data_IF_560229779039
#
_entry.id   IF_560229779039
#
_cell.length_a   1.000
_cell.length_b   1.000
_cell.length_c   1.000
_cell.angle_alpha   90.00
_cell.angle_beta   90.00
_cell.angle_gamma   90.00
#
_symmetry.space_group_name_H-M   'P 1'
#
loop_
_entity.id
_entity.type
_entity.pdbx_description
1 polymer ?
#
# COMPACT_ATOMS: atom_id res chain seq x y z
N UNK A 1 35.43 1.98 -19.88
CA UNK A 1 34.41 0.62 -19.37
C UNK A 1 33.27 0.51 -20.09
N UNK A 2 32.75 -0.76 -19.92
CA UNK A 2 31.42 -1.02 -20.93
C UNK A 2 30.23 -0.23 -20.01
N UNK A 3 29.05 0.33 -20.62
CA UNK A 3 28.08 0.81 -20.24
C UNK A 3 26.73 -0.51 -19.35
N UNK A 4 25.79 0.30 -18.94
CA UNK A 4 24.82 -0.44 -18.28
C UNK A 4 24.19 -1.36 -20.27
N UNK A 5 23.90 -2.90 -19.89
CA UNK A 5 23.30 -3.09 -20.89
C UNK A 5 24.32 -4.06 -22.33
N UNK A 6 25.62 -3.31 -21.74
CA UNK A 6 26.53 -3.94 -23.24
C UNK A 6 27.46 -4.84 -22.37
N UNK A 7 26.71 -6.06 -23.41
CA UNK A 7 27.62 -7.51 -23.40
C UNK A 7 28.58 -7.91 -24.04
N UNK A 8 28.92 -7.04 -25.16
CA UNK A 8 30.35 -6.98 -25.94
C UNK A 8 30.55 -6.08 -26.36
N UNK A 9 32.19 -5.76 -26.48
CA UNK A 9 32.97 -4.90 -27.44
C UNK A 9 33.07 -4.55 -28.68
N UNK A 10 32.44 -5.88 -29.76
CA UNK A 10 31.74 -5.85 -31.03
C UNK A 10 33.75 -6.47 -31.23
N UNK A 11 34.00 -6.65 -32.42
CA UNK A 11 35.06 -6.61 -33.26
C UNK A 11 36.49 -6.03 -32.91
N UNK A 12 37.31 -6.38 -32.29
CA UNK A 12 38.09 -5.29 -32.02
C UNK A 12 38.94 -5.79 -32.51
N UNK A 13 39.95 -4.83 -33.54
CA UNK A 13 41.15 -5.42 -34.37
C UNK A 13 42.53 -4.78 -33.35
N UNK A 14 43.77 -5.87 -33.12
CA UNK A 14 44.52 -5.47 -32.49
C UNK A 14 45.74 -5.94 -33.89
N UNK A 15 46.88 -4.52 -34.43
CA UNK A 15 47.57 -4.70 -35.13
C UNK A 15 48.78 -4.20 -34.76
N UNK A 16 49.93 -4.79 -35.30
CA UNK A 16 51.55 -4.61 -34.96
C UNK A 16 52.10 -4.38 -36.07
N UNK A 17 53.31 -3.54 -35.89
CA UNK A 17 54.18 -3.18 -37.08
C UNK A 17 55.45 -2.88 -36.75
N UNK A 18 56.48 -3.38 -37.38
CA UNK A 18 58.08 -2.94 -37.18
C UNK A 18 58.32 -1.73 -37.67
N UNK A 19 58.10 -0.66 -37.92
CA UNK A 19 58.77 0.71 -38.56
C UNK A 19 58.11 0.65 -40.21
N UNK A 20 57.74 -0.50 -41.10
CA UNK A 20 57.01 -0.78 -41.90
C UNK A 20 59.12 -0.97 -42.80
N UNK A 21 59.85 -1.72 -41.89
CA UNK A 21 61.21 -1.79 -42.78
C UNK A 21 61.01 -2.52 -43.86
N UNK A 22 61.66 -2.38 -45.09
CA UNK A 22 61.87 -3.22 -46.07
C UNK A 22 60.43 -3.69 -47.37
N UNK A 23 59.54 -2.98 -46.31
CA UNK A 23 57.59 -2.98 -47.26
C UNK A 23 57.13 -4.02 -45.99
N UNK A 24 57.71 -4.57 -45.06
CA UNK A 24 56.78 -5.57 -44.11
C UNK A 24 55.57 -5.29 -43.88
N UNK A 25 54.54 -6.06 -43.87
CA UNK A 25 53.08 -5.38 -43.68
C UNK A 25 52.72 -5.67 -42.39
N UNK A 26 51.89 -4.78 -41.51
CA UNK A 26 51.63 -5.06 -40.21
C UNK A 26 51.18 -6.91 -40.10
N UNK A 27 51.09 -7.48 -38.75
CA UNK A 27 49.78 -7.87 -38.04
C UNK A 27 49.08 -7.63 -37.64
N UNK A 28 47.96 -8.47 -37.70
CA UNK A 28 46.88 -8.11 -37.14
C UNK A 28 46.40 -9.44 -36.70
N UNK A 29 45.40 -9.40 -35.34
CA UNK A 29 44.46 -9.88 -34.38
C UNK A 29 42.73 -9.67 -34.54
N UNK A 30 41.83 -10.15 -34.51
CA UNK A 30 40.34 -9.83 -34.67
C UNK A 30 40.48 -10.47 -33.22
N UNK A 31 39.12 -10.18 -31.87
CA UNK A 31 39.28 -10.71 -31.23
C UNK A 31 37.90 -9.80 -30.70
N UNK A 32 37.13 -10.46 -29.67
CA UNK A 32 36.10 -9.82 -29.07
C UNK A 32 36.30 -10.51 -27.85
N UNK A 33 35.12 -9.08 -26.70
CA UNK A 33 35.38 -9.25 -25.40
C UNK A 33 34.21 -9.40 -25.28
N UNK A 34 33.77 -10.58 -24.29
CA UNK A 34 31.96 -10.37 -23.74
C UNK A 34 32.23 -10.02 -22.59
N UNK A 35 30.96 -9.42 -22.27
CA UNK A 35 30.63 -8.56 -21.12
C UNK A 35 29.42 -9.15 -19.86
N UNK A 36 30.10 -9.73 -19.15
CA UNK A 36 28.91 -10.33 -18.35
C UNK A 36 28.00 -8.79 -17.68
N UNK A 37 26.42 -8.57 -18.09
CA UNK A 37 25.94 -7.81 -17.24
C UNK A 37 25.89 -7.99 -15.57
N UNK A 38 25.82 -6.71 -15.13
CA UNK A 38 25.06 -7.12 -13.60
C UNK A 38 23.87 -6.73 -13.53
N UNK A 39 22.97 -6.95 -12.81
CA UNK A 39 21.59 -6.77 -12.99
C UNK A 39 21.71 -5.59 -11.78
N UNK A 40 20.79 -4.83 -12.27
CA UNK A 40 20.85 -3.72 -11.26
C UNK A 40 19.18 -3.42 -10.21
N UNK A 41 18.90 -3.61 -9.44
CA UNK A 41 17.51 -3.55 -9.03
C UNK A 41 16.42 -2.62 -9.49
N UNK A 42 15.19 -2.95 -9.06
CA UNK A 42 13.97 -1.90 -9.51
C UNK A 42 13.55 -0.78 -8.84
N UNK A 43 13.64 0.47 -9.27
CA UNK A 43 13.44 1.91 -8.14
C UNK A 43 11.78 1.90 -8.28
N UNK A 44 11.76 2.26 -7.02
CA UNK A 44 9.68 3.02 -7.11
C UNK A 44 9.76 4.25 -7.29
N UNK A 45 9.60 5.01 -8.22
CA UNK A 45 9.44 6.64 -8.42
C UNK A 45 7.84 7.15 -7.94
N UNK A 46 6.92 6.34 -7.44
CA UNK A 46 6.37 6.96 -7.17
C UNK A 46 5.98 7.42 -5.41
N UNK A 47 4.92 8.43 -5.12
CA UNK A 47 4.49 8.33 -3.94
C UNK A 47 3.40 8.05 -3.66
N UNK A 48 3.48 7.01 -2.46
CA UNK A 48 1.83 6.54 -1.57
C UNK A 48 1.05 8.08 -1.31
N UNK A 49 -0.18 8.10 -1.51
CA UNK A 49 -1.05 8.74 -0.73
C UNK A 49 -0.74 8.32 1.06
N UNK A 50 -1.02 9.54 1.72
CA UNK A 50 -1.17 8.60 2.71
C UNK A 50 -2.36 9.30 3.59
N UNK A 51 -3.85 9.22 3.26
CA UNK A 51 -4.68 9.33 3.65
C UNK A 51 -5.56 8.69 3.36
N UNK A 52 -6.59 7.77 4.13
CA UNK A 52 -7.44 6.88 3.84
C UNK A 52 -8.70 7.54 4.43
N UNK A 53 -10.26 6.79 4.08
CA UNK A 53 -11.32 7.04 4.68
C UNK A 53 -11.84 6.08 5.01
N UNK A 54 -12.14 5.74 6.50
CA UNK A 54 -12.89 4.47 7.22
C UNK A 54 -14.15 3.91 5.85
N UNK A 55 -14.14 2.47 6.04
CA UNK A 55 -15.09 1.88 5.18
C UNK A 55 -14.91 1.98 3.68
N UNK A 56 -13.97 3.34 3.44
CA UNK A 56 -14.14 3.69 1.84
C UNK A 56 -12.83 2.65 1.34
N UNK A 57 -12.65 2.16 -0.34
CA UNK A 57 -11.16 1.37 -0.01
C UNK A 57 -10.05 2.79 -0.76
N UNK A 58 -8.66 2.31 -0.68
CA UNK A 58 -7.96 3.15 -0.59
C UNK A 58 -7.22 2.13 -1.80
N UNK A 59 -6.58 2.86 -2.69
CA UNK A 59 -5.71 2.58 -3.46
C UNK A 59 -4.96 3.21 -4.34
N UNK A 60 -3.71 2.28 -4.15
CA UNK A 60 -1.88 3.38 -4.51
C UNK A 60 -1.97 2.28 -5.87
N UNK A 61 -1.84 2.57 -7.23
CA UNK A 61 -0.66 1.74 -7.71
C UNK A 61 0.61 2.53 -7.96
N UNK A 62 2.16 1.74 -7.51
CA UNK A 62 3.11 2.24 -7.49
C UNK A 62 3.66 2.14 -9.02
N UNK A 63 4.76 2.94 -9.58
CA UNK A 63 5.79 2.93 -10.42
C UNK A 63 6.87 2.90 -10.15
N UNK A 64 7.24 2.03 -11.13
CA UNK A 64 8.78 1.93 -11.08
C UNK A 64 9.74 2.07 -12.53
N UNK A 65 11.22 2.30 -12.04
CA UNK A 65 12.30 2.09 -13.59
C UNK A 65 13.13 1.51 -12.67
N UNK A 66 13.61 0.73 -13.95
CA UNK A 66 14.81 -0.63 -13.78
C UNK A 66 15.37 -0.05 -15.11
N UNK A 67 16.98 -0.12 -14.82
CA UNK A 67 17.56 0.68 -16.07
C UNK A 67 18.30 -0.64 -17.09
N UNK A 68 17.90 -1.34 -16.73
CA UNK A 68 18.56 -3.07 -17.68
C UNK A 68 17.47 -3.55 -17.52
N UNK A 69 16.59 -3.69 -17.15
CA UNK A 69 15.45 -4.72 -17.08
C UNK A 69 15.08 -4.42 -18.89
N UNK A 70 15.24 -5.12 -19.50
CA UNK A 70 14.78 -5.26 -21.24
C UNK A 70 13.21 -5.38 -21.27
N UNK A 71 12.53 -6.12 -20.51
CA UNK A 71 10.84 -6.55 -20.16
C UNK A 71 10.09 -5.80 -19.94
N UNK A 72 10.47 -4.32 -19.20
CA UNK A 72 9.39 -3.91 -18.76
C UNK A 72 8.75 -4.10 -18.02
N UNK A 73 9.14 -4.61 -17.12
CA UNK A 73 8.27 -5.25 -15.99
C UNK A 73 7.64 -6.62 -15.58
N UNK A 74 7.85 -6.66 -16.51
CA UNK A 74 7.04 -8.27 -16.57
C UNK A 74 7.10 -9.32 -15.67
N UNK A 75 8.42 -9.62 -14.74
CA UNK A 75 9.13 -10.29 -14.07
C UNK A 75 9.04 -10.19 -12.55
N UNK A 76 8.50 -8.62 -12.70
CA UNK A 76 8.25 -7.31 -11.32
C UNK A 76 7.69 -8.59 -9.92
N UNK A 77 8.34 -8.72 -8.88
CA UNK A 77 7.95 -9.83 -7.87
C UNK A 77 7.76 -8.23 -6.60
N UNK A 78 5.88 -8.20 -6.31
CA UNK A 78 5.90 -7.24 -5.54
C UNK A 78 4.99 -7.86 -3.90
N UNK A 79 5.66 -6.84 -2.96
CA UNK A 79 5.39 -7.52 -1.69
C UNK A 79 5.16 -6.27 -0.69
N UNK A 80 4.11 -7.37 0.45
CA UNK A 80 4.12 -6.19 1.32
C UNK A 80 4.69 -6.83 2.78
N UNK A 81 5.38 -5.94 3.61
CA UNK A 81 5.11 -6.16 5.30
C UNK A 81 5.41 -5.74 6.00
N UNK A 82 4.56 -5.62 7.14
CA UNK A 82 4.26 -4.45 8.29
C UNK A 82 2.32 -4.05 8.03
N UNK A 83 1.94 -5.00 6.72
CA UNK A 83 0.80 -4.17 6.93
C UNK A 83 -0.23 -4.85 6.95
N UNK A 84 -1.21 -3.89 7.80
CA UNK A 84 -2.87 -3.84 8.52
C UNK A 84 -3.59 -5.39 8.05
N UNK A 85 -4.35 -5.60 8.79
CA UNK A 85 -5.30 -6.68 8.07
C UNK A 85 -5.70 -6.21 7.33
N UNK A 86 -6.07 -7.13 5.96
CA UNK A 86 -6.77 -6.98 4.98
C UNK A 86 -6.05 -6.26 3.80
N UNK A 87 -4.52 -5.26 4.12
CA UNK A 87 -4.39 -4.75 3.09
C UNK A 87 -3.43 -6.08 2.01
N UNK A 88 -3.42 -5.49 0.87
CA UNK A 88 -3.03 -6.00 -0.59
C UNK A 88 -2.25 -5.62 -0.95
N UNK A 89 -1.28 -6.25 -1.97
CA UNK A 89 -1.00 -5.67 -3.18
C UNK A 89 -0.61 -6.72 -4.36
N UNK A 90 -1.15 -6.43 -5.48
CA UNK A 90 -1.29 -7.01 -6.96
C UNK A 90 0.34 -7.57 -7.60
N UNK A 91 0.39 -8.39 -8.50
CA UNK A 91 1.17 -8.44 -9.27
C UNK A 91 2.08 -7.10 -10.38
N UNK A 92 0.95 -6.59 -10.25
CA UNK A 92 0.97 -4.93 -11.01
C UNK A 92 1.64 -3.76 -10.26
N UNK A 93 1.52 -4.14 -8.46
CA UNK A 93 2.37 -2.86 -7.93
C UNK A 93 0.94 -2.54 -7.40
N UNK A 94 -0.36 -2.62 -7.63
CA UNK A 94 -1.54 -1.85 -6.70
C UNK A 94 -2.14 -2.58 -5.51
N UNK A 95 -1.31 -1.94 -4.59
CA UNK A 95 -2.08 -1.91 -2.98
C UNK A 95 -3.43 -1.20 -2.81
N UNK A 96 -3.83 -2.43 -2.68
CA UNK A 96 -5.94 -1.87 -2.08
C UNK A 96 -6.04 -2.06 -0.44
N UNK A 97 -6.49 -1.20 0.22
CA UNK A 97 -6.55 -1.38 1.55
C UNK A 97 -8.35 -0.82 1.72
N UNK A 98 -8.99 -1.61 2.74
CA UNK A 98 -10.40 -0.59 3.26
C UNK A 98 -10.32 -0.79 4.55
N UNK A 99 -9.73 0.28 5.56
CA UNK A 99 -10.00 0.58 6.67
C UNK A 99 -11.20 -0.23 7.74
N UNK A 100 -11.29 -0.63 8.34
CA UNK A 100 -12.27 -0.56 9.17
C UNK A 100 -12.65 -0.01 10.38
N UNK A 101 -13.63 -0.03 11.02
CA UNK A 101 -13.87 0.99 11.99
C UNK A 101 -12.92 0.87 13.09
N UNK A 102 -12.94 2.23 13.31
CA UNK A 102 -11.98 2.37 14.89
C UNK A 102 -10.86 2.55 14.63
N UNK A 103 -10.18 2.11 13.18
CA UNK A 103 -9.07 2.15 12.61
C UNK A 103 -8.44 3.29 12.01
N UNK A 104 -7.61 3.87 12.83
CA UNK A 104 -7.30 5.17 12.86
C UNK A 104 -5.60 5.50 12.32
N UNK A 105 -4.93 4.04 11.87
CA UNK A 105 -3.90 4.05 11.24
C UNK A 105 -3.64 2.96 10.75
N UNK A 106 -2.74 2.96 9.19
CA UNK A 106 -2.21 1.35 9.00
C UNK A 106 -1.03 0.88 9.26
N UNK A 107 -0.63 2.17 10.66
CA UNK A 107 1.16 2.01 11.05
C UNK A 107 2.40 1.91 9.70
N UNK A 108 3.39 1.48 10.29
CA UNK A 108 4.10 1.67 9.16
C UNK A 108 4.39 0.81 8.16
N UNK A 109 4.01 0.51 7.12
CA UNK A 109 4.06 -0.30 5.88
C UNK A 109 4.91 -0.37 5.08
N UNK A 110 6.07 -1.20 4.61
CA UNK A 110 7.03 -1.29 3.77
C UNK A 110 6.22 -2.56 2.53
N UNK A 111 5.81 -1.18 0.94
CA UNK A 111 6.07 -2.23 0.02
C UNK A 111 7.58 -2.35 -0.86
N UNK A 112 7.50 -3.41 -0.99
CA UNK A 112 9.05 -3.97 -1.67
C UNK A 112 8.32 -4.18 -3.03
N UNK A 113 9.96 -4.20 -3.65
CA UNK A 113 9.64 -4.59 -5.60
C UNK A 113 11.37 -5.11 -5.95
N UNK A 114 10.79 -6.10 -6.58
CA UNK A 114 12.09 -7.09 -7.16
C UNK A 114 11.90 -7.83 -8.36
N UNK A 115 12.82 -8.25 -9.25
CA UNK A 115 13.10 -8.40 -10.64
C UNK A 115 13.41 -9.93 -11.05
N UNK A 116 13.53 -10.51 -9.90
CA UNK A 116 14.39 -11.83 -9.48
C UNK A 116 15.89 -12.24 -8.69
N UNK A 117 16.36 -11.28 -8.37
CA UNK A 117 16.80 -11.08 -7.62
C UNK A 117 18.63 -11.35 -8.43
N UNK A 118 18.62 -11.56 -9.56
CA UNK A 118 19.76 -11.80 -10.32
C UNK A 118 20.87 -11.25 -9.66
N UNK A 119 22.21 -11.74 -10.02
CA UNK A 119 23.58 -11.28 -9.11
C UNK A 119 23.42 -10.97 -7.97
N UNK A 120 22.73 -11.22 -6.60
CA UNK A 120 22.44 -10.65 -5.95
C UNK A 120 21.70 -9.45 -5.68
N UNK A 121 21.00 -8.65 -6.45
CA UNK A 121 20.52 -7.48 -6.12
C UNK A 121 19.39 -7.54 -5.38
N UNK A 122 19.53 -6.58 -4.34
CA UNK A 122 18.54 -6.53 -3.04
C UNK A 122 17.26 -5.95 -3.88
N UNK A 123 15.87 -5.81 -3.42
CA UNK A 123 14.98 -5.16 -4.22
C UNK A 123 15.04 -4.28 -3.45
N UNK A 124 14.43 -2.92 -3.55
CA UNK A 124 13.61 -1.59 -3.47
C UNK A 124 12.47 -1.55 -2.68
N UNK A 125 12.31 -0.85 -1.76
CA UNK A 125 11.58 -0.76 -0.55
C UNK A 125 10.85 1.15 -0.65
N UNK A 126 9.96 0.70 -0.52
CA UNK A 126 9.36 2.10 0.00
C UNK A 126 8.34 2.09 1.61
N UNK A 127 8.52 3.07 2.15
CA UNK A 127 8.16 3.08 3.65
C UNK A 127 7.21 4.19 3.65
N UNK A 128 5.74 3.81 3.98
CA UNK A 128 4.85 4.91 3.83
C UNK A 128 3.83 4.21 5.52
N UNK A 129 3.27 5.63 5.91
CA UNK A 129 2.12 5.68 7.19
C UNK A 129 0.85 6.17 6.43
N UNK A 130 -0.77 5.39 6.22
CA UNK A 130 -1.49 5.74 6.26
C UNK A 130 -2.46 6.48 7.54
N UNK A 131 -3.14 7.27 7.52
CA UNK A 131 -3.75 8.10 8.21
C UNK A 131 -5.65 7.93 7.93
N UNK A 132 -6.12 7.35 8.66
CA UNK A 132 -7.68 6.90 8.43
C UNK A 132 -8.39 8.19 8.79
N UNK A 133 -8.87 8.45 8.21
CA UNK A 133 -10.23 9.45 8.56
C UNK A 133 -11.49 8.55 9.02
N UNK A 134 -11.91 9.04 10.26
CA UNK A 134 -12.81 8.23 10.86
C UNK A 134 -14.24 8.53 10.19
N UNK A 135 -15.48 7.65 10.17
CA UNK A 135 -16.62 7.95 9.65
C UNK A 135 -17.65 7.61 10.50
N UNK A 136 -18.41 8.36 11.17
CA UNK A 136 -19.57 8.54 12.56
C UNK A 136 -20.58 7.37 11.81
N UNK A 137 -21.17 6.60 12.49
CA UNK A 137 -22.16 6.40 12.16
C UNK A 137 -23.28 6.40 13.01
N UNK A 138 -24.56 6.59 12.78
CA UNK A 138 -25.64 6.67 13.75
C UNK A 138 -25.82 6.38 15.13
N UNK A 139 -26.26 6.18 16.26
CA UNK A 139 -26.98 5.32 17.27
C UNK A 139 -28.15 4.92 17.36
N UNK A 140 -28.14 3.62 17.41
CA UNK A 140 -29.50 2.47 17.45
C UNK A 140 -29.98 2.35 18.87
N UNK A 141 -31.25 2.56 18.63
CA UNK A 141 -32.12 1.73 19.68
C UNK A 141 -32.01 0.19 19.31
N UNK A 142 -31.95 -0.87 20.46
CA UNK A 142 -32.15 -1.97 19.95
C UNK A 142 -33.13 -2.92 20.96
N UNK A 143 -33.69 -1.97 21.92
CA UNK A 143 -34.34 -2.87 22.89
C UNK A 143 -36.26 -2.26 22.21
N UNK A 144 -37.25 -3.34 22.86
CA UNK A 144 -38.44 -2.88 22.39
C UNK A 144 -39.04 -2.44 23.29
N UNK A 145 -40.14 -1.36 23.11
CA UNK A 145 -41.07 -0.74 24.21
C UNK A 145 -42.02 -1.09 24.09
N UNK A 146 -42.43 -1.63 25.96
CA UNK A 146 -43.65 -1.87 25.99
C UNK A 146 -44.96 -1.62 25.38
N UNK A 147 -45.67 -1.86 24.48
CA UNK A 147 -46.67 -1.02 23.89
C UNK A 147 -48.51 -0.83 24.70
N UNK A 148 -47.96 -1.48 26.03
CA UNK A 148 -49.02 -1.62 27.25
C UNK A 148 -48.94 -0.73 28.53
N UNK A 149 -49.73 0.32 29.11
CA UNK A 149 -49.39 0.51 30.43
C UNK A 149 -51.27 0.45 31.30
N UNK A 150 -50.91 0.18 31.92
CA UNK A 150 -52.24 0.40 33.56
C UNK A 150 -52.20 1.77 34.35
N UNK A 151 -53.53 2.26 34.18
CA UNK A 151 -53.96 3.10 35.00
C UNK A 151 -53.54 3.22 36.07
N UNK A 152 -53.02 4.39 36.33
CA UNK A 152 -52.50 4.59 38.03
C UNK A 152 -50.67 4.17 38.14
N UNK A 153 -50.16 3.03 37.15
CA UNK A 153 -49.39 2.58 37.53
C UNK A 153 -47.90 3.44 36.80
N UNK A 154 -47.01 3.43 37.03
CA UNK A 154 -46.07 3.92 36.31
C UNK A 154 -45.32 3.11 35.22
N UNK A 155 -45.52 3.43 34.09
CA UNK A 155 -44.09 3.29 32.76
C UNK A 155 -42.97 3.23 32.65
N UNK A 156 -42.74 2.85 32.56
CA UNK A 156 -41.10 2.62 32.67
C UNK A 156 -40.39 1.94 31.30
N UNK A 157 -39.78 2.05 30.44
CA UNK A 157 -38.94 1.09 29.19
C UNK A 157 -37.79 2.03 29.21
N UNK A 158 -36.96 0.57 29.95
CA UNK A 158 -35.28 0.63 30.19
C UNK A 158 -34.56 0.49 28.15
N UNK A 159 -34.50 1.65 27.75
CA UNK A 159 -34.03 1.40 26.61
C UNK A 159 -32.57 1.34 26.23
N UNK A 160 -32.14 0.16 25.56
CA UNK A 160 -31.08 -0.36 25.21
C UNK A 160 -30.58 0.68 23.80
N UNK A 161 -28.98 1.16 23.48
CA UNK A 161 -28.98 1.64 22.46
C UNK A 161 -27.42 0.69 22.40
N UNK A 162 -27.10 0.44 20.84
CA UNK A 162 -25.94 0.42 20.48
C UNK A 162 -25.13 1.26 19.29
N UNK A 163 -24.09 2.15 19.32
CA UNK A 163 -23.25 2.75 18.39
C UNK A 163 -21.80 2.40 18.37
N UNK A 164 -21.34 2.16 17.07
CA UNK A 164 -20.23 1.25 17.18
C UNK A 164 -18.94 2.66 17.11
N UNK A 165 -19.28 3.75 17.07
CA UNK A 165 -18.59 4.68 17.53
C UNK A 165 -18.72 5.31 18.19
N UNK A 166 -18.91 5.13 19.48
CA UNK A 166 -19.36 5.36 21.00
C UNK A 166 -18.56 4.64 21.70
N UNK A 167 -17.32 5.37 21.64
CA UNK A 167 -16.04 5.13 23.24
C UNK A 167 -16.35 5.70 24.44
N UNK A 168 -17.49 5.92 24.59
CA UNK A 168 -17.87 6.37 25.98
C UNK A 168 -18.81 5.74 26.54
N UNK A 169 -19.15 4.85 26.17
CA UNK A 169 -20.39 4.16 27.03
C UNK A 169 -21.60 4.93 27.06
N UNK A 170 -22.29 5.83 25.67
CA UNK A 170 -23.28 6.34 26.18
C UNK A 170 -23.23 7.49 26.73
N UNK A 171 -22.47 8.18 27.40
CA UNK A 171 -22.19 9.38 27.85
C UNK A 171 -22.73 10.88 27.51
N UNK A 172 -22.19 10.50 26.19
CA UNK A 172 -22.16 11.93 25.52
C UNK A 172 -24.13 11.53 24.38
N UNK A 173 -24.53 10.53 24.75
CA UNK A 173 -25.96 10.69 24.02
C UNK A 173 -27.25 11.55 24.84
N UNK A 174 -27.96 11.97 23.63
CA UNK A 174 -28.62 12.75 24.49
C UNK A 174 -30.19 12.00 24.27
N UNK A 175 -31.16 12.34 25.24
CA UNK A 175 -32.44 11.82 25.25
C UNK A 175 -33.57 12.63 24.98
N UNK A 176 -34.47 12.36 23.92
CA UNK A 176 -35.26 13.49 24.37
C UNK A 176 -36.98 13.19 23.97
N UNK A 177 -38.04 13.25 24.39
CA UNK A 177 -39.31 13.07 24.08
C UNK A 177 -39.42 13.46 22.99
N UNK A 178 -40.33 13.57 22.03
CA UNK A 178 -40.92 13.99 20.44
C UNK A 178 -42.51 13.66 20.94
N UNK A 179 -43.61 14.11 21.08
CA UNK A 179 -45.23 13.58 21.34
C UNK A 179 -45.32 12.64 22.12
N UNK A 180 -44.77 13.23 23.58
CA UNK A 180 -45.52 12.24 24.94
C UNK A 180 -46.14 13.07 25.43
N UNK A 181 -47.12 12.73 26.16
CA UNK A 181 -48.21 12.58 27.07
C UNK A 181 -47.40 13.25 28.46
N UNK A 182 -48.68 14.19 28.98
CA UNK A 182 -48.17 15.16 30.39
C UNK A 182 -47.77 13.98 31.45
N UNK A 183 -46.57 14.60 31.41
CA UNK A 183 -45.67 13.77 33.28
C UNK A 183 -44.80 12.60 32.56
N UNK A 184 -44.75 12.40 31.27
CA UNK A 184 -43.78 11.37 30.63
C UNK A 184 -41.89 12.12 30.42
N UNK A 185 -41.23 11.42 30.91
CA UNK A 185 -39.50 12.35 31.17
C UNK A 185 -38.93 11.37 30.69
N UNK A 186 -38.07 11.45 30.05
CA UNK A 186 -36.39 10.63 29.72
C UNK A 186 -35.50 11.09 29.97
N UNK A 187 -34.39 10.38 30.83
CA UNK A 187 -33.45 10.43 31.65
C UNK A 187 -32.29 9.49 31.12
N UNK A 188 -31.08 10.15 30.98
CA UNK A 188 -30.31 8.88 30.68
C UNK A 188 -29.13 8.47 32.41
N UNK A 189 -30.03 7.87 33.09
CA UNK A 189 -29.94 7.67 34.10
C UNK A 189 -29.21 6.00 34.66
#
# INVERSE_FOLDING_TARGET
>A
TPGNGITTSGAVTLTVQDGGENGALPDSQIFTITVTPVNQAPTITSIAPLTATEGSEYAYTATVTDVDDANNGTDLTWGLTNAPAGMTVTSTGKVMWTPGNGITTSGAVTLTVQDGGENGALPDAQIFTITVTPVNQAPSITSTAPLTATEGSEYIYPATVTDVDDDNNGADLTWSLTNAPAGMTVTST
#
